data_IF_936811929733
#
_entry.id   IF_936811929733
#
_cell.length_a   1.000
_cell.length_b   1.000
_cell.length_c   1.000
_cell.angle_alpha   90.00
_cell.angle_beta   90.00
_cell.angle_gamma   90.00
#
_symmetry.space_group_name_H-M   'P 1'
#
loop_
_entity.id
_entity.type
_entity.pdbx_description
1 polymer ?
#
# COMPACT_ATOMS: atom_id res chain seq x y z
N UNK A 1 33.23 0.32 0.71
CA UNK A 1 32.53 1.24 0.60
C UNK A 1 32.56 2.26 -0.98
N UNK A 2 31.40 1.89 -1.39
CA UNK A 2 31.52 2.72 -3.17
C UNK A 2 30.97 3.47 -2.87
N UNK A 3 31.22 4.93 -3.29
CA UNK A 3 31.00 5.96 -2.75
C UNK A 3 30.53 6.74 -4.17
N UNK A 4 29.21 8.04 -4.36
CA UNK A 4 28.91 8.38 -5.27
C UNK A 4 29.90 9.81 -5.52
N UNK A 5 29.95 10.47 -6.50
CA UNK A 5 30.81 11.72 -6.82
C UNK A 5 30.45 13.05 -5.62
N UNK A 6 29.31 12.29 -5.35
CA UNK A 6 28.60 13.57 -4.23
C UNK A 6 28.21 13.35 -2.85
N UNK A 7 29.22 12.04 -2.28
CA UNK A 7 29.38 11.60 -1.12
C UNK A 7 28.77 10.77 -0.12
N UNK A 8 27.29 10.23 -1.21
CA UNK A 8 26.51 9.19 -1.28
C UNK A 8 27.27 8.27 -1.04
N UNK A 9 26.86 7.52 0.02
CA UNK A 9 27.18 5.94 0.52
C UNK A 9 26.07 5.26 -0.08
N UNK A 10 26.55 4.41 -1.33
CA UNK A 10 25.56 3.38 -2.43
C UNK A 10 24.60 2.47 -1.22
N UNK A 11 25.13 1.94 -0.29
CA UNK A 11 24.90 0.87 0.75
C UNK A 11 23.54 1.63 1.37
N UNK A 12 23.26 2.67 1.82
CA UNK A 12 22.53 3.56 2.29
C UNK A 12 21.15 3.70 1.27
N UNK A 13 21.20 3.84 0.29
CA UNK A 13 19.89 4.03 -0.89
C UNK A 13 19.26 2.66 -1.39
N UNK A 14 20.61 1.52 -0.96
CA UNK A 14 20.01 0.10 -1.46
C UNK A 14 18.97 -0.40 0.23
N UNK A 15 19.59 0.37 1.58
CA UNK A 15 19.13 -0.66 2.19
C UNK A 15 17.77 0.36 2.23
N UNK A 16 17.46 1.93 2.27
CA UNK A 16 16.29 2.49 1.94
C UNK A 16 15.51 1.68 0.89
N UNK A 17 15.67 1.65 -0.10
CA UNK A 17 14.84 0.80 -1.19
C UNK A 17 14.36 -0.70 -0.54
N UNK A 18 15.43 -1.20 -0.11
CA UNK A 18 14.78 -2.74 0.33
C UNK A 18 14.24 -2.71 1.33
N UNK A 19 14.11 -1.75 2.32
CA UNK A 19 13.18 -1.38 3.38
C UNK A 19 12.09 -1.29 2.92
N UNK A 20 11.90 -0.14 2.00
CA UNK A 20 10.83 -0.01 1.60
C UNK A 20 9.81 -0.85 1.01
N UNK A 21 10.43 -2.01 0.05
CA UNK A 21 10.00 -2.94 -0.77
C UNK A 21 9.72 -3.87 0.20
N UNK A 22 9.94 -4.19 1.34
CA UNK A 22 9.13 -5.30 2.42
C UNK A 22 8.46 -4.69 3.28
N UNK A 23 8.16 -3.38 3.45
CA UNK A 23 7.01 -3.03 3.88
C UNK A 23 5.66 -2.61 2.78
N UNK A 24 5.71 -2.31 1.47
CA UNK A 24 4.72 -2.91 0.40
C UNK A 24 4.02 -4.67 0.81
N UNK A 25 5.59 -5.55 0.58
CA UNK A 25 5.18 -6.88 0.38
C UNK A 25 4.01 -7.05 1.66
N UNK A 26 4.53 -6.55 2.69
CA UNK A 26 3.71 -7.04 3.93
C UNK A 26 2.39 -5.96 4.06
N UNK A 27 2.50 -5.34 3.24
CA UNK A 27 1.49 -3.92 3.68
C UNK A 27 -0.26 -4.89 2.56
N UNK A 28 0.16 -5.23 1.20
CA UNK A 28 -0.82 -5.98 0.81
C UNK A 28 -0.61 -7.30 0.90
N UNK A 29 0.21 -8.15 1.71
CA UNK A 29 -0.25 -9.46 2.13
C UNK A 29 -1.25 -9.44 3.02
N UNK A 30 -0.96 -8.38 4.51
CA UNK A 30 -1.87 -8.86 5.13
C UNK A 30 -3.19 -8.12 5.14
N UNK A 31 -3.69 -6.88 4.16
CA UNK A 31 -4.60 -6.99 3.24
C UNK A 31 -5.58 -7.90 2.47
N UNK A 32 -4.52 -8.80 2.08
CA UNK A 32 -4.97 -10.04 1.00
C UNK A 32 -5.51 -10.89 2.35
N UNK A 33 -5.29 -11.05 3.63
CA UNK A 33 -5.37 -11.99 3.98
C UNK A 33 -6.78 -11.58 5.02
N UNK A 34 -6.67 -9.93 5.11
CA UNK A 34 -7.74 -9.55 5.47
C UNK A 34 -9.66 -9.84 4.96
N UNK A 35 -9.13 -9.27 3.85
CA UNK A 35 -10.21 -9.56 2.33
C UNK A 35 -10.57 -11.57 2.41
N UNK A 36 -9.59 -12.03 2.86
CA UNK A 36 -9.64 -13.25 2.79
C UNK A 36 -11.03 -13.68 3.50
N UNK A 37 -10.31 -13.61 4.73
CA UNK A 37 -11.77 -13.89 6.00
C UNK A 37 -13.02 -13.15 5.59
N UNK A 38 -13.03 -11.86 5.37
CA UNK A 38 -14.29 -11.31 5.01
C UNK A 38 -15.09 -12.09 4.10
N UNK A 39 -14.19 -12.48 2.82
CA UNK A 39 -15.11 -13.74 2.38
C UNK A 39 -15.77 -14.83 2.51
N UNK A 40 -14.98 -15.02 3.44
CA UNK A 40 -15.11 -16.69 4.20
C UNK A 40 -16.09 -16.19 5.05
N UNK A 41 -16.40 -15.60 5.83
CA UNK A 41 -18.03 -15.30 6.72
C UNK A 41 -18.89 -14.32 6.19
N UNK A 42 -18.93 -13.92 4.49
CA UNK A 42 -20.06 -13.24 4.20
C UNK A 42 -20.90 -14.11 3.77
N UNK A 43 -21.36 -15.21 3.09
CA UNK A 43 -21.81 -16.15 3.23
C UNK A 43 -22.92 -16.53 4.92
N UNK A 44 -22.03 -16.23 5.36
CA UNK A 44 -23.11 -16.84 7.32
C UNK A 44 -23.35 -15.49 7.31
N UNK A 45 -22.86 -14.10 7.13
CA UNK A 45 -23.37 -13.14 7.49
C UNK A 45 -24.99 -12.54 6.71
N UNK A 46 -25.06 -12.87 5.21
CA UNK A 46 -26.19 -12.97 4.31
C UNK A 46 -27.46 -13.83 4.90
N UNK A 47 -26.94 -15.04 5.53
CA UNK A 47 -27.80 -15.75 5.73
C UNK A 47 -28.63 -15.54 7.16
N UNK A 48 -27.65 -14.74 8.30
CA UNK A 48 -28.11 -14.65 9.62
C UNK A 48 -27.98 -13.46 9.99
N UNK A 49 -27.17 -12.53 9.50
CA UNK A 49 -27.77 -11.06 9.87
C UNK A 49 -28.67 -10.09 8.53
N UNK A 50 -28.88 -10.77 7.48
CA UNK A 50 -29.62 -10.02 6.56
C UNK A 50 -31.30 -10.76 7.09
N UNK A 51 -31.60 -11.28 7.23
CA UNK A 51 -33.23 -11.70 7.92
C UNK A 51 -33.24 -11.00 9.28
N UNK A 52 -32.46 -10.81 9.84
CA UNK A 52 -32.91 -10.76 11.50
C UNK A 52 -32.89 -9.24 11.95
N UNK A 53 -34.00 -8.58 12.70
CA UNK A 53 -34.35 -7.04 12.68
C UNK A 53 -33.49 -6.38 13.24
N UNK A 54 -33.51 -4.87 12.40
CA UNK A 54 -32.07 -3.98 12.56
C UNK A 54 -31.79 -3.89 13.76
N UNK A 55 -30.76 -4.23 14.55
CA UNK A 55 -30.12 -3.90 16.09
C UNK A 55 -28.98 -2.90 15.67
N UNK A 56 -29.04 -2.00 16.89
CA UNK A 56 -27.95 -0.91 17.12
C UNK A 56 -26.97 -1.87 17.09
N UNK A 57 -26.36 -2.95 17.88
CA UNK A 57 -24.48 -3.68 17.49
C UNK A 57 -24.57 -4.25 16.52
N UNK A 58 -25.70 -4.15 15.03
CA UNK A 58 -25.29 -4.91 13.93
C UNK A 58 -25.16 -3.63 12.81
N UNK A 59 -25.44 -2.68 13.28
CA UNK A 59 -24.99 -1.53 12.27
C UNK A 59 -23.65 -1.02 12.60
N UNK A 60 -23.63 -1.20 13.70
CA UNK A 60 -21.38 -0.79 14.44
C UNK A 60 -20.72 -1.85 13.81
N UNK A 61 -21.46 -2.81 13.41
CA UNK A 61 -20.85 -4.65 13.44
C UNK A 61 -20.37 -3.84 11.78
N UNK A 62 -21.21 -3.77 11.15
CA UNK A 62 -20.96 -3.60 9.97
C UNK A 62 -20.29 -2.04 9.73
N UNK A 63 -20.43 -1.27 10.18
CA UNK A 63 -20.29 0.06 10.21
C UNK A 63 -18.39 -0.06 10.50
N UNK A 64 -17.90 -1.08 11.58
CA UNK A 64 -16.59 -0.95 11.63
C UNK A 64 -16.21 -1.73 10.39
N UNK A 65 -16.66 -3.01 10.01
CA UNK A 65 -15.93 -3.99 9.00
C UNK A 65 -15.85 -3.44 7.87
N UNK A 66 -16.88 -2.44 7.30
CA UNK A 66 -17.00 -1.86 6.16
C UNK A 66 -16.07 -0.82 5.82
N UNK A 67 -15.63 0.09 7.09
CA UNK A 67 -15.18 0.86 6.85
C UNK A 67 -13.58 0.37 7.50
N UNK A 68 -12.75 -0.42 7.87
CA UNK A 68 -11.17 -0.66 7.85
C UNK A 68 -11.07 -1.32 6.36
N UNK A 69 -12.09 -2.20 5.70
CA UNK A 69 -11.69 -2.25 3.78
C UNK A 69 -11.54 -1.04 3.38
N UNK A 70 -12.57 -0.26 3.48
CA UNK A 70 -12.19 1.18 2.77
C UNK A 70 -11.22 1.81 2.87
N UNK A 71 -10.51 2.09 4.40
CA UNK A 71 -9.87 2.75 5.06
C UNK A 71 -7.93 1.92 4.55
N UNK A 72 -8.67 0.26 4.07
CA UNK A 72 -7.11 -0.69 3.49
C UNK A 72 -6.87 0.06 2.33
N UNK A 73 -7.77 -0.11 1.31
CA UNK A 73 -7.75 0.12 -0.02
C UNK A 73 -7.47 1.08 -0.31
N UNK A 74 -7.79 2.74 0.65
CA UNK A 74 -7.50 4.24 0.32
C UNK A 74 -5.58 4.18 0.95
N UNK A 75 -5.10 3.48 1.71
CA UNK A 75 -4.07 3.25 2.26
C UNK A 75 -3.15 2.74 1.04
N UNK A 76 -3.41 1.33 0.80
CA UNK A 76 -2.69 0.89 -0.50
C UNK A 76 -2.44 1.75 -1.66
N UNK A 77 -3.94 2.49 -1.95
CA UNK A 77 -3.73 3.49 -3.07
C UNK A 77 -2.96 4.84 -2.83
N UNK A 78 -2.91 4.98 -1.54
CA UNK A 78 -1.80 6.21 -1.20
C UNK A 78 -0.48 6.31 -1.09
N UNK A 79 0.00 4.79 -0.49
CA UNK A 79 1.55 4.30 -0.56
C UNK A 79 2.22 4.24 -2.36
N UNK A 80 0.79 3.82 -2.92
CA UNK A 80 1.52 3.52 -4.62
C UNK A 80 1.96 5.22 -5.15
N UNK A 81 1.19 6.47 -4.49
CA UNK A 81 1.18 7.30 -5.24
C UNK A 81 2.32 8.18 -4.38
N UNK A 82 2.65 7.84 -3.01
CA UNK A 82 3.91 8.36 -2.57
C UNK A 82 5.29 7.68 -3.21
N UNK A 83 4.83 6.32 -3.54
CA UNK A 83 6.37 5.36 -3.70
C UNK A 83 6.37 5.78 -5.39
N UNK A 84 4.95 6.68 -6.05
CA UNK A 84 6.00 7.21 -7.66
C UNK A 84 6.71 8.34 -6.98
N UNK A 85 8.17 8.90 -7.33
CA UNK A 85 8.50 9.99 -7.10
C UNK A 85 8.44 10.95 -7.62
N UNK A 86 7.78 10.99 -8.86
CA UNK A 86 7.25 11.81 -9.83
C UNK A 86 5.74 12.23 -9.29
N UNK A 87 4.98 11.78 -8.71
CA UNK A 87 4.00 12.29 -8.40
C UNK A 87 3.52 12.92 -7.34
N UNK A 88 4.31 12.98 -6.34
CA UNK A 88 4.35 14.09 -5.35
C UNK A 88 4.98 15.87 -5.54
N UNK A 89 4.18 16.30 -5.99
CA UNK A 89 4.97 18.17 -5.57
C UNK A 89 6.21 17.96 -4.47
N UNK A 90 6.46 17.22 -3.67
CA UNK A 90 7.41 17.62 -2.57
C UNK A 90 9.18 17.52 -3.00
N UNK A 91 9.35 18.60 -3.85
CA UNK A 91 10.84 19.10 -3.73
C UNK A 91 12.17 18.01 -3.30
N UNK A 92 12.33 16.97 -2.71
CA UNK A 92 13.25 16.18 -3.18
C UNK A 92 13.62 15.54 -4.47
N UNK A 93 14.73 15.83 -4.90
CA UNK A 93 14.33 15.61 -6.43
C UNK A 93 14.89 14.00 -6.96
N UNK A 94 13.70 13.94 -7.33
CA UNK A 94 14.05 12.59 -9.04
C UNK A 94 15.55 12.98 -9.30
N UNK A 95 16.34 12.57 -8.96
CA UNK A 95 17.84 12.52 -9.23
C UNK A 95 17.82 12.00 -10.94
N UNK A 96 18.48 13.07 -12.21
CA UNK A 96 18.48 12.57 -13.12
C UNK A 96 18.83 11.60 -13.23
N UNK A 97 18.91 10.16 -13.56
CA UNK A 97 19.90 9.45 -13.92
C UNK A 97 20.68 10.18 -15.27
N UNK A 98 21.62 10.03 -15.58
CA UNK A 98 22.53 11.06 -16.43
C UNK A 98 22.24 9.83 -17.71
N UNK A 99 21.25 10.61 -17.87
CA UNK A 99 21.46 9.64 -19.43
C UNK A 99 22.11 8.87 -20.62
N UNK A 100 21.75 8.03 -20.52
CA UNK A 100 22.72 6.77 -21.52
C UNK A 100 21.51 6.63 -22.40
N UNK A 101 21.14 6.44 -23.46
CA UNK A 101 20.56 6.08 -24.63
C UNK A 101 19.73 4.51 -24.69
N UNK A 102 18.70 4.44 -24.05
CA UNK A 102 17.65 3.38 -23.99
C UNK A 102 16.45 3.88 -24.12
N UNK A 103 15.34 4.07 -25.21
CA UNK A 103 14.61 4.04 -24.68
C UNK A 103 13.00 2.87 -23.79
N UNK A 104 11.87 2.98 -23.09
CA UNK A 104 11.64 2.32 -22.12
C UNK A 104 12.32 1.52 -21.26
N UNK A 105 12.34 2.34 -19.95
CA UNK A 105 11.65 1.86 -18.63
C UNK A 105 11.39 2.99 -17.85
N UNK A 106 10.18 3.56 -17.67
CA UNK A 106 9.62 4.68 -17.03
C UNK A 106 9.17 3.42 -16.08
N UNK A 107 9.66 3.35 -14.61
CA UNK A 107 9.51 2.28 -13.91
C UNK A 107 9.93 2.58 -12.24
N UNK A 108 9.00 3.56 -11.48
CA UNK A 108 9.19 3.86 -10.38
C UNK A 108 9.66 2.52 -9.69
#
# INVERSE_FOLDING_TARGET
MTTLPDGVSYDAIVQAYTSTQYGNYLAVSSFTVVIADFLHTFPDEVRLMWKAPMSLPKVLFFGIRYYILIHGVFFLTEQSIEYSPCATGNIHPCYPLHQDDSPLTFMC
#
